data_IF_216473029913
#
_entry.id   IF_216473029913
#
_cell.length_a   1.000
_cell.length_b   1.000
_cell.length_c   1.000
_cell.angle_alpha   90.00
_cell.angle_beta   90.00
_cell.angle_gamma   90.00
#
_symmetry.space_group_name_H-M   'P 1'
#
loop_
_entity.id
_entity.type
_entity.pdbx_description
1 polymer ?
#
# COMPACT_ATOMS: atom_id res chain seq x y z
N UNK A 1 -16.93 62.57 -2.75
CA UNK A 1 -17.13 61.10 -2.89
C UNK A 1 -18.19 60.50 -3.22
N UNK A 2 -18.29 60.08 -4.52
CA UNK A 2 -19.18 59.18 -5.04
C UNK A 2 -19.32 58.69 -6.86
N UNK A 3 -17.08 58.22 -6.85
CA UNK A 3 -17.18 57.52 -7.88
C UNK A 3 -15.82 56.26 -7.70
N UNK A 4 -16.02 55.63 -6.43
CA UNK A 4 -15.24 54.73 -6.12
C UNK A 4 -15.67 53.77 -6.24
N UNK A 5 -17.34 53.44 -6.60
CA UNK A 5 -18.51 52.59 -6.18
C UNK A 5 -18.20 51.72 -7.27
N UNK A 6 -17.82 51.67 -8.59
CA UNK A 6 -17.96 50.83 -9.86
C UNK A 6 -16.86 49.83 -9.92
N UNK A 7 -16.02 50.41 -9.04
CA UNK A 7 -14.62 49.73 -8.71
C UNK A 7 -14.43 48.55 -8.26
N UNK A 8 -14.96 48.72 -6.96
CA UNK A 8 -15.27 47.46 -6.19
C UNK A 8 -16.35 46.38 -7.08
N UNK A 9 -17.30 46.67 -7.31
CA UNK A 9 -17.67 45.82 -7.78
C UNK A 9 -17.35 44.75 -9.17
N UNK A 10 -16.32 45.31 -9.77
CA UNK A 10 -15.72 44.43 -11.02
C UNK A 10 -14.44 43.92 -10.16
N UNK A 11 -14.28 44.10 -9.18
CA UNK A 11 -13.49 43.21 -8.62
C UNK A 11 -13.99 42.31 -8.05
N UNK A 12 -15.07 41.88 -7.25
CA UNK A 12 -15.72 40.86 -6.69
C UNK A 12 -16.61 39.85 -8.08
N UNK A 13 -16.23 40.06 -9.14
CA UNK A 13 -16.62 39.19 -10.16
C UNK A 13 -15.52 38.57 -10.79
N UNK A 14 -14.12 38.72 -10.47
CA UNK A 14 -12.71 38.53 -10.75
C UNK A 14 -12.42 36.92 -9.86
N UNK A 15 -12.69 37.35 -8.90
CA UNK A 15 -12.75 35.71 -7.71
C UNK A 15 -14.00 34.56 -7.68
N UNK A 16 -14.56 34.71 -8.46
CA UNK A 16 -15.72 33.41 -8.32
C UNK A 16 -15.47 32.61 -9.61
N UNK A 17 -14.44 32.64 -10.56
CA UNK A 17 -14.28 31.67 -11.56
C UNK A 17 -12.73 30.58 -11.24
N UNK A 18 -13.51 29.78 -9.93
CA UNK A 18 -12.89 28.28 -10.21
C UNK A 18 -13.84 27.73 -9.80
N UNK A 19 -14.24 27.01 -11.28
CA UNK A 19 -14.48 25.92 -11.89
C UNK A 19 -13.68 24.59 -11.54
N UNK A 20 -14.60 23.70 -11.34
CA UNK A 20 -13.86 22.23 -11.05
C UNK A 20 -13.68 21.83 -12.61
N UNK A 21 -12.40 21.57 -13.24
CA UNK A 21 -12.66 20.98 -14.60
C UNK A 21 -12.18 19.67 -14.11
N UNK A 22 -12.26 18.60 -15.10
CA UNK A 22 -12.48 17.10 -15.40
C UNK A 22 -11.48 17.03 -15.06
N UNK A 23 -10.25 17.29 -14.46
CA UNK A 23 -8.98 17.06 -14.42
C UNK A 23 -8.83 17.29 -13.06
N UNK A 24 -9.71 17.03 -12.44
CA UNK A 24 -10.18 17.23 -10.75
C UNK A 24 -10.18 16.06 -10.10
N UNK A 25 -10.47 14.72 -11.04
CA UNK A 25 -10.80 13.82 -10.64
C UNK A 25 -9.28 12.73 -10.59
N UNK A 26 -8.81 12.38 -9.53
CA UNK A 26 -8.13 11.86 -9.74
C UNK A 26 -8.56 10.14 -9.44
N UNK A 27 -8.14 9.43 -10.40
CA UNK A 27 -8.85 7.98 -10.94
C UNK A 27 -7.67 7.31 -9.44
N UNK A 28 -8.68 6.42 -8.33
CA UNK A 28 -7.99 5.63 -7.69
C UNK A 28 -8.17 4.35 -8.20
N UNK A 29 -7.12 3.07 -7.46
CA UNK A 29 -6.93 1.53 -7.75
C UNK A 29 -7.30 1.00 -6.57
N UNK A 30 -7.75 -0.09 -6.17
CA UNK A 30 -7.77 -1.31 -4.86
C UNK A 30 -6.25 -1.63 -5.72
N UNK A 31 -5.27 -1.98 -4.13
CA UNK A 31 -4.37 -2.74 -4.29
C UNK A 31 -4.87 -4.39 -3.04
N UNK A 32 -4.04 -5.38 -3.62
CA UNK A 32 -4.12 -6.14 -2.75
C UNK A 32 -2.79 -6.93 -3.02
N UNK A 33 -2.29 -7.00 -1.61
CA UNK A 33 -0.50 -7.85 -1.51
C UNK A 33 -1.62 -9.27 -1.21
N UNK A 34 -0.36 -10.10 -2.22
CA UNK A 34 -0.09 -11.44 -1.74
C UNK A 34 1.26 -12.00 -1.51
N UNK A 35 1.25 -12.72 -0.09
CA UNK A 35 2.40 -13.26 0.48
C UNK A 35 2.20 -14.58 0.37
N UNK A 36 3.82 -14.97 -0.36
CA UNK A 36 4.36 -16.45 -0.31
C UNK A 36 5.70 -16.41 0.29
N UNK A 37 6.05 -17.56 0.24
CA UNK A 37 6.91 -17.62 1.80
C UNK A 37 8.07 -19.09 0.99
N UNK A 38 9.37 -18.64 1.36
CA UNK A 38 10.37 -19.40 0.54
C UNK A 38 11.68 -19.90 1.07
N UNK A 39 12.14 -20.81 1.50
CA UNK A 39 13.00 -21.24 2.18
C UNK A 39 14.05 -21.74 1.09
N UNK A 40 14.98 -20.51 1.00
CA UNK A 40 16.34 -20.98 -0.16
C UNK A 40 15.58 -21.60 -1.38
N UNK A 41 14.44 -20.42 -2.01
CA UNK A 41 14.32 -20.48 -3.63
C UNK A 41 12.78 -21.71 -3.31
N UNK A 42 12.95 -22.64 -2.42
CA UNK A 42 12.02 -23.99 -2.01
C UNK A 42 10.65 -23.14 -1.71
N UNK A 43 9.33 -23.47 -1.87
CA UNK A 43 7.79 -22.94 -1.35
C UNK A 43 7.56 -23.11 0.09
N UNK A 44 7.39 -22.76 1.29
CA UNK A 44 7.13 -22.79 2.17
C UNK A 44 5.33 -22.71 2.28
N UNK A 45 4.43 -24.19 2.83
CA UNK A 45 2.88 -24.08 2.59
C UNK A 45 2.78 -24.58 3.91
N UNK A 46 1.79 -24.37 4.50
CA UNK A 46 0.96 -25.13 5.71
C UNK A 46 1.33 -26.52 5.85
N UNK A 47 1.48 -26.98 4.68
CA UNK A 47 1.64 -28.93 4.70
C UNK A 47 2.81 -29.11 5.14
N UNK A 48 3.85 -27.87 5.67
CA UNK A 48 5.47 -28.53 5.03
C UNK A 48 6.07 -28.21 7.00
N UNK A 49 4.89 -27.61 7.85
CA UNK A 49 5.28 -27.36 9.33
C UNK A 49 5.39 -28.88 9.98
N UNK A 50 5.89 -28.82 11.07
CA UNK A 50 6.16 -29.44 11.79
C UNK A 50 6.57 -31.34 11.39
N UNK A 51 7.40 -30.64 9.84
CA UNK A 51 8.54 -31.87 9.22
C UNK A 51 9.24 -31.58 9.25
N UNK A 52 10.23 -32.65 9.22
CA UNK A 52 11.59 -32.20 8.95
C UNK A 52 11.63 -32.41 7.64
N UNK A 53 12.15 -31.14 6.66
CA UNK A 53 11.80 -30.95 5.47
C UNK A 53 13.33 -29.54 4.98
N UNK A 54 13.72 -29.20 5.38
CA UNK A 54 14.56 -28.40 4.95
C UNK A 54 16.20 -28.45 5.73
N UNK A 55 17.03 -28.09 4.83
CA UNK A 55 18.69 -28.25 4.93
C UNK A 55 19.09 -27.19 5.09
N UNK A 56 19.90 -26.67 6.16
CA UNK A 56 20.34 -25.12 6.31
C UNK A 56 22.04 -25.73 4.98
N UNK A 57 22.56 -23.89 5.36
CA UNK A 57 24.56 -24.37 4.20
C UNK A 57 25.14 -25.41 5.12
N UNK A 58 24.92 -25.95 6.87
CA UNK A 58 25.90 -26.61 7.30
C UNK A 58 25.21 -27.75 7.28
N UNK A 59 24.27 -27.63 6.54
CA UNK A 59 24.01 -29.63 6.19
C UNK A 59 22.68 -30.19 7.35
N UNK A 60 22.88 -29.34 8.04
CA UNK A 60 21.63 -29.61 9.76
C UNK A 60 20.28 -29.65 8.72
N UNK A 61 19.37 -30.80 9.41
CA UNK A 61 18.34 -31.15 9.12
C UNK A 61 17.65 -30.14 9.82
N UNK A 62 16.68 -29.32 8.91
CA UNK A 62 15.38 -28.24 9.93
C UNK A 62 14.14 -29.05 10.05
N UNK A 63 13.09 -28.39 10.57
CA UNK A 63 11.60 -28.34 10.96
C UNK A 63 11.30 -26.98 11.01
N UNK A 64 10.03 -26.43 10.46
CA UNK A 64 9.51 -25.10 10.90
C UNK A 64 8.33 -25.78 11.66
N UNK A 65 7.96 -24.91 12.59
CA UNK A 65 6.85 -25.88 13.96
C UNK A 65 5.85 -24.20 13.79
N UNK A 66 6.51 -22.80 13.73
CA UNK A 66 5.39 -21.86 13.37
C UNK A 66 6.37 -21.19 12.27
N UNK A 67 4.97 -20.28 11.77
CA UNK A 67 5.73 -18.99 11.02
C UNK A 67 4.23 -18.40 11.02
N UNK A 68 4.80 -16.56 11.69
CA UNK A 68 3.86 -15.77 11.79
C UNK A 68 4.53 -14.44 11.88
N UNK A 69 4.26 -13.39 11.10
CA UNK A 69 4.63 -12.36 11.33
C UNK A 69 3.59 -10.98 11.12
N UNK A 70 3.87 -9.94 10.98
CA UNK A 70 2.89 -8.68 11.13
C UNK A 70 3.35 -7.84 10.14
N UNK A 71 2.69 -7.24 8.98
CA UNK A 71 3.15 -6.64 7.80
C UNK A 71 2.41 -4.86 8.40
N UNK A 72 2.42 -3.87 8.57
CA UNK A 72 1.86 -2.18 8.65
C UNK A 72 2.61 -1.57 8.07
N UNK A 73 2.25 -0.57 7.76
CA UNK A 73 2.93 0.51 7.23
C UNK A 73 3.67 0.72 5.99
N UNK A 74 2.25 -0.13 5.48
CA UNK A 74 2.95 -0.60 3.68
C UNK A 74 2.75 1.01 2.80
N UNK A 75 4.01 1.44 2.56
CA UNK A 75 4.25 2.87 1.94
C UNK A 75 4.95 2.68 0.61
N UNK A 76 4.19 3.48 -0.07
CA UNK A 76 3.91 3.99 -1.75
C UNK A 76 4.83 5.33 -1.60
N UNK A 77 5.92 5.35 -2.74
CA UNK A 77 6.80 6.10 -2.73
C UNK A 77 6.89 6.60 -4.11
N UNK A 78 6.48 7.16 -4.57
CA UNK A 78 6.40 8.29 -5.86
C UNK A 78 7.58 8.57 -5.95
N UNK A 79 7.65 8.60 -7.71
CA UNK A 79 9.24 9.53 -8.44
C UNK A 79 9.38 10.66 -7.78
N UNK A 80 8.71 11.41 -6.97
CA UNK A 80 8.56 12.65 -7.20
C UNK A 80 9.06 12.85 -5.33
N UNK A 81 9.53 11.28 -4.94
CA UNK A 81 9.83 11.37 -3.51
C UNK A 81 8.28 11.52 -2.19
N UNK A 82 7.63 11.53 -3.19
CA UNK A 82 6.29 11.81 -1.71
C UNK A 82 5.97 10.37 -1.26
N UNK A 83 5.37 10.63 -0.27
CA UNK A 83 5.02 8.92 0.21
C UNK A 83 3.39 9.00 0.26
N UNK A 84 2.49 7.68 0.51
CA UNK A 84 1.59 7.43 0.67
C UNK A 84 1.44 6.00 2.21
N UNK A 85 1.22 6.48 2.83
CA UNK A 85 1.01 5.18 4.23
C UNK A 85 -0.14 4.65 3.81
N UNK A 86 -0.23 3.34 3.62
CA UNK A 86 -1.36 2.75 3.75
C UNK A 86 -2.41 2.42 5.29
N UNK A 87 -3.69 2.77 5.61
CA UNK A 87 -3.75 2.07 6.84
C UNK A 87 -4.06 0.82 7.09
N UNK A 88 -4.18 0.31 8.06
CA UNK A 88 -4.18 -0.94 8.83
C UNK A 88 -2.42 -1.69 9.00
N UNK A 89 -3.11 -3.21 9.29
CA UNK A 89 -1.92 -4.34 9.25
C UNK A 89 -2.94 -5.38 9.05
N UNK A 90 -1.49 -6.47 8.11
CA UNK A 90 -2.27 -7.65 8.64
C UNK A 90 -1.11 -8.86 9.43
N UNK A 91 -2.08 -9.71 10.46
CA UNK A 91 -1.14 -10.41 10.89
C UNK A 91 -1.28 -11.88 9.56
N UNK A 92 0.22 -12.29 9.28
CA UNK A 92 -0.01 -13.02 8.78
C UNK A 92 0.34 -14.68 9.41
N UNK A 93 -0.05 -15.72 9.33
CA UNK A 93 0.41 -16.96 9.83
C UNK A 93 0.10 -17.84 8.60
N UNK A 94 1.15 -18.13 8.18
CA UNK A 94 1.85 -19.25 7.10
C UNK A 94 1.16 -20.41 7.33
N UNK A 95 1.58 -20.89 8.97
CA UNK A 95 1.41 -22.12 9.78
C UNK A 95 0.34 -22.61 9.56
N UNK A 96 -1.12 -21.41 9.72
CA UNK A 96 -2.22 -21.81 9.45
C UNK A 96 -3.28 -21.45 8.09
N UNK A 97 -2.33 -20.81 7.15
CA UNK A 97 -2.79 -20.60 6.13
C UNK A 97 -3.96 -19.39 6.25
N UNK A 98 -3.41 -18.41 6.91
CA UNK A 98 -4.15 -17.02 7.25
C UNK A 98 -3.76 -16.15 6.81
N UNK A 99 -4.93 -14.96 6.28
CA UNK A 99 -3.97 -13.38 6.21
C UNK A 99 -2.60 -13.28 5.22
N UNK A 100 -2.88 -14.57 4.20
CA UNK A 100 -1.69 -14.38 2.66
C UNK A 100 -2.43 -13.50 2.06
N UNK A 101 -3.51 -12.92 1.91
CA UNK A 101 -3.88 -12.00 0.97
C UNK A 101 -3.87 -10.89 1.70
N UNK A 102 -3.82 -10.12 1.71
CA UNK A 102 -4.12 -8.23 1.87
C UNK A 102 -4.40 -6.95 1.36
N UNK A 103 -6.37 -6.70 1.39
CA UNK A 103 -6.46 -5.62 0.62
C UNK A 103 -6.50 -4.38 1.84
N UNK A 104 -5.68 -3.23 1.68
CA UNK A 104 -6.63 -2.28 2.55
C UNK A 104 -7.42 -1.65 2.48
N UNK A 105 -8.14 -0.90 3.59
CA UNK A 105 -9.34 -0.28 3.04
C UNK A 105 -9.45 1.18 2.01
N UNK A 106 -8.36 1.63 2.43
CA UNK A 106 -8.52 3.38 1.16
C UNK A 106 -7.45 2.52 -0.05
N UNK A 107 -8.13 2.62 -1.32
CA UNK A 107 -7.86 3.18 -2.52
C UNK A 107 -6.64 3.85 -2.46
N UNK A 108 -5.57 3.26 -3.55
CA UNK A 108 -4.67 4.81 -3.63
C UNK A 108 -5.15 5.43 -5.00
N UNK A 109 -4.28 6.45 -5.10
CA UNK A 109 -4.21 7.10 -6.75
C UNK A 109 -3.50 6.20 -7.83
N UNK A 110 -4.32 6.51 -8.91
CA UNK A 110 -3.02 5.83 -9.96
C UNK A 110 -2.02 6.72 -9.97
N UNK A 111 -0.98 5.60 -10.73
CA UNK A 111 0.14 6.83 -10.96
C UNK A 111 1.61 5.40 -10.89
N UNK A 112 2.70 6.37 -11.32
CA UNK A 112 4.01 5.24 -11.15
C UNK A 112 4.32 5.97 -9.95
N UNK A 113 4.70 4.52 -9.41
CA UNK A 113 5.63 4.59 -7.96
C UNK A 113 6.83 4.21 -7.87
N UNK A 114 8.02 4.49 -7.57
CA UNK A 114 9.37 4.28 -7.60
C UNK A 114 9.50 3.18 -6.27
N UNK A 115 8.69 3.15 -5.23
CA UNK A 115 9.42 1.60 -4.41
C UNK A 115 7.92 1.55 -3.67
N UNK A 116 7.65 0.63 -2.99
CA UNK A 116 6.96 -0.30 -2.14
C UNK A 116 7.50 -0.71 -1.18
N UNK A 117 7.65 -0.34 -0.06
CA UNK A 117 8.10 -0.45 1.00
C UNK A 117 7.21 -0.94 2.35
#
# INVERSE_FOLDING_TARGET
MKKLIPIFFVSLLTFSSCGEDIDDKTSTAIVTFNFSNHWDGTPVTNADFNAIKYTNANEDELSITKLRYLISKITFTSTNEETLVLSGYNLVDVTNNTNLSFTPLNSIPTGIYSNVS
#
